data_IF_284364440538
#
_entry.id   IF_284364440538
#
_cell.length_a   1.000
_cell.length_b   1.000
_cell.length_c   1.000
_cell.angle_alpha   90.00
_cell.angle_beta   90.00
_cell.angle_gamma   90.00
#
_symmetry.space_group_name_H-M   'P 1'
#
loop_
_entity.id
_entity.type
_entity.pdbx_description
1 polymer ?
#
# COMPACT_ATOMS: atom_id res chain seq x y z
N UNK A 1 7.33 14.10 8.77
CA UNK A 1 6.59 12.57 8.48
C UNK A 1 6.50 12.95 6.83
N UNK A 2 7.04 12.08 6.17
CA UNK A 2 6.37 11.35 4.66
C UNK A 2 5.78 10.25 4.51
N UNK A 3 5.02 10.42 4.02
CA UNK A 3 3.74 9.62 3.75
C UNK A 3 3.81 8.68 1.97
N UNK A 4 4.29 7.31 1.81
CA UNK A 4 3.75 6.69 0.67
C UNK A 4 2.39 6.47 0.87
N UNK A 5 1.40 7.30 -0.10
CA UNK A 5 0.21 6.69 -0.30
C UNK A 5 0.42 5.71 -1.90
N UNK A 6 -0.13 4.43 -1.67
CA UNK A 6 -1.03 3.45 -2.70
C UNK A 6 -2.16 3.07 -2.99
N UNK A 7 -2.44 3.69 -4.26
CA UNK A 7 -3.88 3.65 -4.56
C UNK A 7 -4.16 2.25 -5.69
N UNK A 8 -4.99 1.19 -4.81
CA UNK A 8 -4.97 -0.05 -5.64
C UNK A 8 -6.70 0.45 -6.73
N UNK A 9 -6.49 0.07 -7.57
CA UNK A 9 -7.92 -0.34 -8.70
C UNK A 9 -8.61 -1.17 -8.04
N UNK A 10 -9.92 -1.29 -8.73
CA UNK A 10 -10.75 -3.06 -8.22
C UNK A 10 -10.18 -3.85 -9.37
N UNK A 11 -9.59 -4.92 -8.73
CA UNK A 11 -8.80 -6.14 -9.06
C UNK A 11 -10.28 -6.62 -10.10
N UNK A 12 -9.74 -7.62 -11.03
CA UNK A 12 -11.04 -8.50 -11.60
C UNK A 12 -11.68 -9.63 -10.72
N UNK A 13 -10.67 -9.59 -9.79
CA UNK A 13 -10.88 -11.29 -8.41
C UNK A 13 -10.30 -10.54 -7.38
N UNK A 14 -11.51 -9.86 -6.47
CA UNK A 14 -11.64 -8.84 -5.48
C UNK A 14 -11.11 -10.18 -3.88
N UNK A 15 -11.29 -11.29 -4.10
CA UNK A 15 -11.15 -12.07 -3.28
C UNK A 15 -10.03 -12.46 -3.05
N UNK A 16 -9.38 -13.04 -4.30
CA UNK A 16 -7.71 -13.48 -4.73
C UNK A 16 -7.02 -12.16 -4.28
N UNK A 17 -7.70 -11.28 -5.00
CA UNK A 17 -6.68 -9.86 -4.49
C UNK A 17 -6.04 -9.20 -2.49
N UNK A 18 -7.54 -9.88 -2.15
CA UNK A 18 -7.53 -9.36 -0.32
C UNK A 18 -6.88 -10.62 0.62
N UNK A 19 -7.14 -11.66 -0.26
CA UNK A 19 -6.41 -13.15 0.22
C UNK A 19 -4.74 -12.65 0.31
N UNK A 20 -4.20 -12.19 -0.57
CA UNK A 20 -2.97 -12.31 -0.99
C UNK A 20 -2.49 -10.96 -0.17
N UNK A 21 -3.42 -9.92 -0.64
CA UNK A 21 -2.84 -8.67 -0.27
C UNK A 21 -2.73 -8.93 1.46
N UNK A 22 -4.12 -9.11 2.35
CA UNK A 22 -3.71 -9.18 3.41
C UNK A 22 -3.03 -10.45 4.27
N UNK A 23 -3.15 -11.51 3.40
CA UNK A 23 -2.08 -12.74 3.57
C UNK A 23 -0.86 -12.70 3.74
N UNK A 24 -0.15 -12.28 2.60
CA UNK A 24 0.89 -11.54 2.44
C UNK A 24 1.51 -10.41 2.18
N UNK A 25 0.75 -9.24 1.49
CA UNK A 25 2.16 -7.78 1.60
C UNK A 25 1.23 -7.32 1.91
N UNK A 26 0.49 -7.18 3.12
CA UNK A 26 0.50 -5.63 4.37
C UNK A 26 1.46 -6.20 5.37
N UNK A 27 1.78 -7.92 5.46
CA UNK A 27 2.76 -8.64 6.43
C UNK A 27 4.09 -8.59 5.99
N UNK A 28 4.70 -8.27 4.55
CA UNK A 28 5.45 -8.29 4.27
C UNK A 28 5.88 -6.15 4.44
N UNK A 29 5.02 -5.49 4.15
CA UNK A 29 5.02 -3.99 4.58
C UNK A 29 5.53 -3.79 6.01
N UNK A 30 4.88 -4.55 7.01
CA UNK A 30 4.81 -4.09 8.31
C UNK A 30 5.94 -4.17 8.93
N UNK A 31 6.84 -5.71 7.96
CA UNK A 31 8.26 -6.11 8.64
C UNK A 31 9.62 -5.13 8.27
N UNK A 32 8.89 -4.19 7.25
CA UNK A 32 9.97 -3.36 6.36
C UNK A 32 10.95 -2.79 7.52
N UNK A 33 12.09 -2.33 8.03
CA UNK A 33 12.48 -1.48 9.22
C UNK A 33 12.46 -0.59 8.74
N UNK A 34 12.30 0.78 9.46
CA UNK A 34 12.24 1.76 9.25
C UNK A 34 10.81 2.51 9.17
N UNK A 35 9.71 1.72 8.48
CA UNK A 35 8.34 1.51 8.85
C UNK A 35 7.66 2.39 10.33
N UNK A 36 7.25 3.61 10.16
CA UNK A 36 6.68 4.29 11.54
C UNK A 36 5.23 3.35 11.56
N UNK A 37 4.33 3.62 10.66
CA UNK A 37 2.85 3.66 10.96
C UNK A 37 2.93 2.82 8.93
N UNK A 38 1.42 1.82 9.31
CA UNK A 38 0.62 1.31 8.37
C UNK A 38 -0.83 1.41 8.56
N UNK A 39 -1.52 2.07 7.38
CA UNK A 39 -2.87 2.63 7.63
C UNK A 39 -3.18 1.90 6.24
N UNK A 40 -4.28 1.07 5.98
CA UNK A 40 -4.95 0.17 5.35
C UNK A 40 -6.85 1.21 5.05
N UNK A 41 -6.99 1.51 4.31
CA UNK A 41 -8.46 1.56 3.78
C UNK A 41 -9.16 1.27 2.67
N UNK A 42 -10.06 0.43 3.37
CA UNK A 42 -11.03 -0.25 2.11
C UNK A 42 -12.01 1.08 2.02
N UNK A 43 -12.14 1.35 0.32
CA UNK A 43 -13.21 2.00 -0.49
C UNK A 43 -14.59 1.16 -0.32
N UNK A 44 -15.20 2.18 0.10
CA UNK A 44 -17.34 1.23 -0.34
C UNK A 44 -18.05 2.46 -1.22
N UNK A 45 -18.99 2.49 -1.70
CA UNK A 45 -20.03 3.04 -2.47
C UNK A 45 -19.82 4.60 -1.84
N UNK A 46 -19.67 5.75 -2.80
CA UNK A 46 -20.05 7.56 -2.16
C UNK A 46 -21.23 7.28 -1.85
N UNK A 47 -21.97 8.40 -1.42
CA UNK A 47 -23.48 8.92 -0.57
C UNK A 47 -24.16 8.94 -2.08
N UNK A 48 -23.54 8.79 -3.08
CA UNK A 48 -24.62 8.74 -4.47
C UNK A 48 -24.74 7.64 -4.35
N UNK A 49 -24.26 6.71 -4.59
CA UNK A 49 -24.36 4.98 -4.45
C UNK A 49 -23.12 4.74 -5.59
N UNK A 50 -22.53 5.78 -6.34
CA UNK A 50 -21.55 5.55 -7.08
C UNK A 50 -20.25 4.00 -6.62
N UNK A 51 -19.72 3.78 -7.22
CA UNK A 51 -19.10 2.60 -7.31
C UNK A 51 -17.36 3.14 -6.90
N UNK A 52 -16.93 3.28 -5.92
CA UNK A 52 -15.80 3.80 -5.87
C UNK A 52 -14.47 3.41 -6.83
N UNK A 53 -13.65 4.74 -7.47
CA UNK A 53 -12.79 4.57 -7.90
C UNK A 53 -11.37 3.61 -7.92
N UNK A 54 -11.45 3.36 -6.83
CA UNK A 54 -10.14 2.48 -5.92
C UNK A 54 -10.72 1.54 -5.17
N UNK A 55 -10.04 -0.04 -5.01
CA UNK A 55 -10.24 -0.76 -4.16
C UNK A 55 -10.07 -0.73 -3.02
N UNK A 56 -8.77 -0.84 -2.48
CA UNK A 56 -7.74 0.16 -1.39
C UNK A 56 -6.82 0.77 -1.52
N UNK A 57 -6.83 1.88 -0.30
CA UNK A 57 -5.60 2.67 -0.45
C UNK A 57 -4.66 1.95 0.95
N UNK A 58 -3.57 1.94 0.68
CA UNK A 58 -2.45 1.75 1.73
C UNK A 58 -1.54 3.41 2.22
N UNK A 59 -1.49 3.82 3.16
CA UNK A 59 -0.69 4.66 3.66
C UNK A 59 0.48 4.31 4.83
N UNK A 60 2.15 4.21 4.36
CA UNK A 60 2.74 3.93 4.81
C UNK A 60 3.92 4.68 5.41
N UNK A 61 4.07 5.14 6.16
CA UNK A 61 4.67 6.77 7.23
C UNK A 61 6.01 6.39 7.24
N UNK A 62 7.26 7.20 7.12
CA UNK A 62 8.44 7.14 7.12
C UNK A 62 8.78 8.67 8.33
N UNK A 63 10.09 8.39 9.06
CA UNK A 63 10.05 10.12 9.65
C UNK A 63 10.56 11.23 8.72
N UNK A 64 11.27 10.94 7.25
CA UNK A 64 11.71 11.46 6.55
C UNK A 64 11.66 10.70 4.88
N UNK A 65 12.24 11.21 3.80
CA UNK A 65 12.34 11.16 2.42
C UNK A 65 13.84 10.28 2.56
N UNK A 66 14.55 10.70 3.37
CA UNK A 66 15.99 9.28 3.60
C UNK A 66 16.04 8.17 4.34
N UNK A 67 15.08 8.53 5.43
CA UNK A 67 14.18 6.81 6.38
C UNK A 67 13.87 6.53 5.33
N UNK A 68 12.81 7.08 4.22
CA UNK A 68 11.86 6.03 3.52
C UNK A 68 12.84 5.43 2.56
N UNK A 69 13.40 5.94 1.53
CA UNK A 69 14.79 5.60 0.27
C UNK A 69 15.57 4.38 1.25
N UNK A 70 15.97 4.67 2.78
CA UNK A 70 17.03 3.48 3.40
C UNK A 70 15.55 2.16 3.68
N UNK A 71 14.54 2.13 4.22
CA UNK A 71 13.63 1.55 3.98
C UNK A 71 13.55 0.68 3.13
N UNK A 72 13.33 1.11 2.23
CA UNK A 72 12.71 0.52 0.55
C UNK A 72 14.20 -0.51 -0.02
N UNK A 73 15.02 0.10 0.44
CA UNK A 73 16.42 -0.75 0.08
C UNK A 73 16.99 -1.70 1.40
N UNK A 74 16.31 -2.13 1.74
CA UNK A 74 16.28 -3.44 2.75
C UNK A 74 16.23 -4.41 1.94
N UNK A 75 16.17 -5.89 2.57
CA UNK A 75 16.15 -6.84 1.95
C UNK A 75 14.28 -6.87 2.12
N UNK A 76 13.54 -6.60 2.97
CA UNK A 76 12.04 -6.38 3.43
C UNK A 76 11.46 -5.76 2.55
N UNK A 77 12.07 -4.30 2.75
CA UNK A 77 11.68 -3.46 1.37
C UNK A 77 11.74 -3.67 -0.19
N UNK A 78 12.80 -4.62 -0.37
CA UNK A 78 12.95 -5.01 -2.06
C UNK A 78 12.30 -6.04 -1.96
N UNK A 79 11.47 -7.14 -0.94
CA UNK A 79 10.75 -8.05 -1.04
C UNK A 79 8.70 -7.86 -1.14
N UNK A 80 8.88 -6.68 -0.40
CA UNK A 80 7.62 -5.80 -0.52
C UNK A 80 7.46 -5.35 -1.83
N UNK A 81 8.73 -5.11 -2.57
CA UNK A 81 8.34 -3.87 -4.05
C UNK A 81 8.36 -5.39 -5.04
N UNK A 82 9.25 -6.55 -4.67
CA UNK A 82 8.62 -7.74 -5.38
C UNK A 82 7.17 -8.26 -5.43
N UNK A 83 6.86 -7.99 -4.32
CA UNK A 83 6.08 -8.72 -4.17
C UNK A 83 4.29 -8.32 -4.69
N UNK A 84 4.45 -6.90 -5.35
CA UNK A 84 3.82 -5.93 -6.12
C UNK A 84 3.67 -6.91 -7.46
N UNK A 85 4.23 -7.54 -7.80
CA UNK A 85 3.77 -8.32 -9.17
C UNK A 85 2.61 -9.56 -9.07
N UNK A 86 2.58 -9.91 -7.93
CA UNK A 86 1.81 -10.88 -7.47
C UNK A 86 0.05 -10.41 -7.30
N UNK A 87 0.09 -9.00 -6.90
CA UNK A 87 -1.24 -8.18 -6.59
C UNK A 87 -2.14 -8.31 -8.13
N UNK A 88 -1.69 -8.56 -9.40
CA UNK A 88 -2.94 -8.90 -10.55
C UNK A 88 -2.92 -7.35 -10.44
N UNK A 89 -2.57 -5.98 -10.12
CA UNK A 89 -3.22 -4.56 -10.36
C UNK A 89 -1.67 -4.18 -10.28
N UNK A 90 -1.55 -3.05 -11.07
CA UNK A 90 -0.88 -1.51 -11.16
C UNK A 90 -1.44 -1.08 -10.01
N UNK A 91 0.20 -0.93 -9.14
CA UNK A 91 -0.67 0.29 -7.63
C UNK A 91 -0.47 1.42 -8.31
N UNK A 92 -1.23 2.73 -7.95
CA UNK A 92 -0.92 4.15 -8.14
C UNK A 92 -0.22 5.14 -6.70
N UNK A 93 1.42 5.12 -7.32
CA UNK A 93 1.70 5.29 -6.21
C UNK A 93 2.20 6.76 -5.75
N UNK A 94 2.32 7.33 -4.94
CA UNK A 94 2.02 8.95 -4.68
C UNK A 94 3.13 9.31 -3.35
N UNK A 95 4.19 10.16 -3.17
CA UNK A 95 4.53 10.86 -1.89
C UNK A 95 4.40 11.84 -1.40
N UNK A 96 3.93 12.16 -0.54
CA UNK A 96 3.68 13.52 0.06
C UNK A 96 3.72 13.55 1.52
N UNK A 97 4.22 14.82 2.39
CA UNK A 97 3.58 14.82 3.43
C UNK A 97 1.91 14.50 4.23
N UNK A 98 1.73 13.83 5.02
CA UNK A 98 0.27 14.05 5.72
C UNK A 98 0.50 14.83 6.99
N UNK A 99 -0.37 16.26 7.30
CA UNK A 99 -0.78 16.97 8.35
C UNK A 99 -1.69 16.47 9.28
#
# INVERSE_FOLDING_TARGET
MITLTVLYATPDDVEKFDEHYFGTHIPLARAVPGLEDTKVTRFFPGPDGSAPGFHLMAQLSFADSEAMGTAMSTEEGRALAADVANLGVTPTMLVGSTE
#
